data_IF_389261387043
#
_entry.id   IF_389261387043
#
_cell.length_a   1.000
_cell.length_b   1.000
_cell.length_c   1.000
_cell.angle_alpha   90.00
_cell.angle_beta   90.00
_cell.angle_gamma   90.00
#
_symmetry.space_group_name_H-M   'P 1'
#
loop_
_entity.id
_entity.type
_entity.pdbx_description
1 polymer ?
#
# COMPACT_ATOMS: atom_id res chain seq x y z
N UNK A 1 6.05 11.05 14.66
CA UNK A 1 6.54 9.01 14.86
C UNK A 1 6.74 8.57 13.11
N UNK A 2 7.40 8.41 12.36
CA UNK A 2 7.76 7.99 10.98
C UNK A 2 7.27 6.73 11.24
N UNK A 3 6.67 6.68 10.17
CA UNK A 3 5.89 4.93 9.53
C UNK A 3 6.79 5.03 7.97
N UNK A 4 7.58 3.77 7.77
CA UNK A 4 8.82 3.80 6.76
C UNK A 4 7.87 2.76 6.32
N UNK A 5 7.85 2.08 4.73
CA UNK A 5 7.26 1.42 4.29
C UNK A 5 8.25 1.34 2.89
N UNK A 6 8.61 -0.11 2.82
CA UNK A 6 9.37 -0.71 2.24
C UNK A 6 8.42 -1.24 0.88
N UNK A 7 8.73 -1.21 -0.21
CA UNK A 7 8.39 -2.54 -1.33
C UNK A 7 9.79 -3.08 -2.44
N UNK A 8 9.12 -4.41 -2.56
CA UNK A 8 9.19 -5.27 -3.58
C UNK A 8 10.94 -5.45 -3.26
N UNK A 9 11.30 -6.32 -1.85
CA UNK A 9 12.27 -6.58 -1.95
C UNK A 9 12.14 -8.42 -1.83
N UNK A 10 12.85 -9.23 -3.05
CA UNK A 10 13.23 -10.61 -3.30
C UNK A 10 14.43 -10.51 -2.36
N UNK A 11 14.41 -11.52 -1.01
CA UNK A 11 15.44 -11.56 -0.27
C UNK A 11 16.54 -12.53 -1.04
N UNK A 12 16.50 -13.37 -2.04
CA UNK A 12 17.05 -13.85 -3.11
C UNK A 12 17.72 -13.19 -3.86
N UNK A 13 17.50 -11.48 -4.81
CA UNK A 13 18.03 -11.04 -5.46
C UNK A 13 18.27 -9.64 -4.93
N UNK A 14 18.84 -9.62 -4.05
CA UNK A 14 18.94 -8.30 -2.96
C UNK A 14 19.12 -8.64 -1.54
N UNK A 15 20.53 -8.86 -1.11
CA UNK A 15 20.55 -9.27 0.56
C UNK A 15 20.22 -7.33 1.16
N UNK A 16 19.04 -8.23 1.62
CA UNK A 16 18.51 -7.17 2.83
C UNK A 16 19.28 -7.05 3.40
N UNK A 17 19.67 -5.69 3.65
CA UNK A 17 20.91 -4.79 4.62
C UNK A 17 20.29 -4.91 5.63
N UNK A 18 21.31 -5.28 7.03
CA UNK A 18 21.08 -5.02 8.16
C UNK A 18 20.30 -4.05 8.70
N UNK A 19 19.59 -3.14 7.87
CA UNK A 19 19.09 -1.55 7.68
C UNK A 19 17.59 -1.59 8.41
N UNK A 20 16.76 -2.64 7.76
CA UNK A 20 15.29 -2.38 8.59
C UNK A 20 14.86 -2.10 10.20
N UNK A 21 15.88 -3.11 10.88
CA UNK A 21 16.37 -2.94 12.01
C UNK A 21 17.05 -2.35 12.57
N UNK A 22 17.79 -1.41 11.94
CA UNK A 22 18.37 -0.43 12.17
C UNK A 22 17.61 0.96 12.32
N UNK A 23 16.31 1.26 10.85
CA UNK A 23 15.58 2.08 11.10
C UNK A 23 14.95 2.16 12.18
N UNK A 24 14.21 0.32 12.53
CA UNK A 24 13.35 0.64 13.92
C UNK A 24 13.95 0.74 15.12
N UNK A 25 14.95 0.91 15.55
CA UNK A 25 16.02 1.21 16.09
C UNK A 25 16.11 2.89 16.57
N UNK A 26 15.84 3.56 15.46
CA UNK A 26 15.93 4.95 15.43
C UNK A 26 14.52 5.72 15.78
N UNK A 27 13.41 4.50 16.27
CA UNK A 27 12.14 4.62 16.31
C UNK A 27 11.08 4.99 14.89
N UNK A 28 11.72 4.41 14.16
CA UNK A 28 10.90 4.74 12.70
C UNK A 28 9.70 3.03 13.27
N UNK A 29 8.42 3.00 12.53
CA UNK A 29 7.66 2.11 12.63
C UNK A 29 8.16 1.76 10.93
N UNK A 30 8.46 0.53 10.38
CA UNK A 30 8.16 -0.18 9.45
C UNK A 30 7.31 -1.25 9.05
N UNK A 31 7.03 -1.00 7.79
CA UNK A 31 6.76 -2.61 7.46
C UNK A 31 6.69 -2.64 5.60
N UNK A 32 7.23 -4.11 5.80
CA UNK A 32 7.62 -4.56 4.74
C UNK A 32 6.56 -5.18 3.44
N UNK A 33 6.53 -4.66 1.83
CA UNK A 33 6.02 -5.38 1.60
C UNK A 33 6.84 -6.17 0.36
N UNK A 34 6.42 -7.28 0.68
CA UNK A 34 7.49 -8.26 -0.51
C UNK A 34 6.67 -9.11 -1.24
N UNK A 35 7.71 -9.66 -2.49
CA UNK A 35 7.38 -10.33 -3.87
C UNK A 35 8.36 -11.46 -3.61
N UNK A 36 8.06 -12.45 -4.57
CA UNK A 36 9.09 -13.74 -4.45
C UNK A 36 8.90 -14.87 -3.91
N UNK A 37 7.10 -15.04 -3.72
CA UNK A 37 6.64 -16.25 -3.43
C UNK A 37 6.44 -17.51 -4.26
N UNK A 38 6.21 -17.03 -5.58
CA UNK A 38 6.05 -17.77 -7.00
C UNK A 38 7.63 -18.13 -7.16
N UNK A 39 8.90 -17.29 -7.10
CA UNK A 39 10.20 -18.14 -7.40
C UNK A 39 10.52 -18.74 -6.25
N UNK A 40 9.89 -18.74 -5.12
CA UNK A 40 10.92 -19.70 -3.95
C UNK A 40 10.51 -20.97 -4.17
N UNK A 41 8.84 -20.58 -4.97
CA UNK A 41 7.86 -21.95 -4.93
C UNK A 41 8.35 -22.66 -6.29
N UNK A 42 8.85 -22.24 -7.08
CA UNK A 42 9.52 -22.62 -8.14
C UNK A 42 10.87 -23.60 -7.81
N UNK A 43 11.56 -22.75 -7.06
CA UNK A 43 13.09 -23.65 -6.67
C UNK A 43 12.59 -24.46 -6.01
N UNK A 44 11.48 -24.21 -4.86
CA UNK A 44 11.33 -25.57 -3.73
C UNK A 44 10.99 -26.50 -4.51
N UNK A 45 10.23 -26.89 -5.73
CA UNK A 45 9.81 -27.76 -6.93
C UNK A 45 10.89 -27.84 -7.96
N UNK A 46 11.80 -27.38 -7.86
CA UNK A 46 12.93 -27.78 -8.57
C UNK A 46 12.61 -27.24 -10.03
N UNK A 47 12.16 -26.04 -10.42
CA UNK A 47 11.60 -25.46 -11.78
C UNK A 47 10.62 -26.66 -12.90
N UNK A 48 10.06 -26.89 -12.16
CA UNK A 48 9.18 -27.84 -12.75
C UNK A 48 8.19 -26.98 -14.23
N UNK A 49 7.94 -27.97 -15.02
CA UNK A 49 7.57 -27.14 -16.43
C UNK A 49 5.77 -27.00 -16.30
N UNK A 50 5.62 -25.85 -16.18
CA UNK A 50 4.08 -25.68 -15.67
C UNK A 50 3.37 -24.87 -16.85
N UNK A 51 1.98 -25.36 -16.64
CA UNK A 51 1.26 -24.45 -17.42
C UNK A 51 1.16 -22.55 -16.85
N UNK A 52 1.02 -21.65 -17.99
CA UNK A 52 0.67 -20.57 -17.52
C UNK A 52 -0.61 -20.15 -17.09
N UNK A 53 -1.15 -21.19 -16.14
CA UNK A 53 -2.61 -21.02 -16.05
C UNK A 53 -2.84 -20.23 -14.60
N UNK A 54 -3.28 -20.04 -13.99
CA UNK A 54 -4.56 -19.46 -12.14
C UNK A 54 -3.87 -20.08 -11.51
N UNK A 55 -3.99 -21.55 -11.78
CA UNK A 55 -3.73 -22.66 -10.48
C UNK A 55 -2.64 -23.02 -10.07
N UNK A 56 -1.36 -23.20 -11.68
CA UNK A 56 -0.25 -23.23 -11.12
C UNK A 56 0.63 -21.96 -10.34
N UNK A 57 0.41 -20.73 -10.72
CA UNK A 57 0.78 -20.05 -9.94
C UNK A 57 0.07 -20.01 -8.57
N UNK A 58 -1.10 -19.89 -7.89
CA UNK A 58 -1.57 -19.84 -6.90
C UNK A 58 -0.66 -21.44 -5.95
N UNK A 59 -0.57 -22.34 -6.73
CA UNK A 59 0.04 -23.65 -6.11
C UNK A 59 1.35 -22.86 -5.67
N UNK A 60 2.63 -22.35 -6.89
CA UNK A 60 3.73 -21.94 -6.82
C UNK A 60 3.75 -20.93 -5.56
N UNK A 61 2.90 -20.08 -5.28
CA UNK A 61 3.10 -19.35 -4.25
C UNK A 61 2.52 -19.88 -2.82
N UNK A 62 1.41 -20.87 -2.86
CA UNK A 62 0.98 -21.59 -1.68
C UNK A 62 2.48 -22.60 -1.19
N UNK A 63 3.50 -22.97 -2.20
CA UNK A 63 4.24 -23.65 -1.80
C UNK A 63 5.69 -22.43 -1.07
N UNK A 64 5.56 -21.39 -1.64
CA UNK A 64 7.03 -20.61 -1.47
C UNK A 64 6.59 -19.61 -0.73
N UNK A 65 5.86 -19.38 -0.43
CA UNK A 65 5.45 -18.47 0.81
C UNK A 65 5.60 -18.55 2.23
N UNK A 66 5.84 -20.01 3.00
CA UNK A 66 5.87 -20.13 3.98
C UNK A 66 7.86 -20.07 3.92
N UNK A 67 8.20 -20.15 2.59
CA UNK A 67 9.94 -20.26 2.55
C UNK A 67 10.44 -19.21 2.23
N UNK A 68 9.59 -17.82 2.17
CA UNK A 68 9.71 -16.53 1.60
C UNK A 68 9.97 -16.11 3.26
N UNK A 69 8.86 -16.28 4.50
CA UNK A 69 8.67 -16.30 5.55
C UNK A 69 10.02 -16.64 6.41
N UNK A 70 10.48 -18.18 6.00
CA UNK A 70 11.63 -18.57 6.92
C UNK A 70 12.41 -17.88 6.57
N UNK A 71 12.82 -17.23 5.20
CA UNK A 71 14.28 -16.51 5.16
C UNK A 71 13.94 -14.97 5.41
N UNK A 72 12.84 -14.38 6.03
CA UNK A 72 12.75 -13.55 6.59
C UNK A 72 12.75 -13.46 8.76
N UNK A 73 12.13 -14.36 9.08
CA UNK A 73 12.64 -14.75 10.22
C UNK A 73 13.72 -15.03 10.54
N UNK A 74 14.83 -16.01 9.73
CA UNK A 74 16.54 -16.08 10.15
C UNK A 74 17.10 -14.54 9.96
N UNK A 75 16.69 -13.72 8.90
CA UNK A 75 17.16 -12.89 8.61
C UNK A 75 17.00 -11.68 9.44
N UNK A 76 15.73 -11.49 10.44
CA UNK A 76 15.74 -10.39 11.36
C UNK A 76 15.86 -11.01 12.45
N UNK A 77 15.95 -12.58 13.15
CA UNK A 77 16.10 -13.29 14.55
C UNK A 77 17.62 -12.86 14.78
N UNK A 78 18.24 -12.47 13.80
CA UNK A 78 20.01 -12.02 14.23
C UNK A 78 20.18 -10.75 14.53
N UNK A 79 18.84 -9.68 14.33
CA UNK A 79 18.38 -8.77 15.05
C UNK A 79 17.47 -8.50 15.98
N UNK A 80 17.15 -9.47 16.78
CA UNK A 80 16.42 -9.73 17.73
C UNK A 80 15.11 -9.19 17.43
N UNK A 81 14.28 -9.27 16.17
CA UNK A 81 13.28 -8.96 15.48
C UNK A 81 12.28 -9.81 15.05
N UNK A 82 11.35 -9.95 15.57
CA UNK A 82 10.31 -10.69 15.38
C UNK A 82 9.42 -10.27 14.19
N UNK A 83 8.84 -11.17 13.09
CA UNK A 83 8.22 -10.54 12.05
C UNK A 83 6.91 -11.27 12.26
N UNK A 84 5.70 -11.07 11.38
CA UNK A 84 5.01 -11.45 11.22
C UNK A 84 4.31 -11.05 9.66
N UNK A 85 3.49 -12.62 8.97
CA UNK A 85 3.13 -12.26 8.02
C UNK A 85 1.47 -11.88 8.27
N UNK A 86 1.58 -10.86 7.11
CA UNK A 86 -0.04 -10.55 6.41
C UNK A 86 -0.47 -10.59 5.00
N UNK A 87 -0.93 -11.43 5.00
CA UNK A 87 -1.62 -12.13 3.56
C UNK A 87 -2.82 -10.79 3.10
N UNK A 88 -2.58 -9.89 2.18
CA UNK A 88 -3.71 -9.16 1.85
C UNK A 88 -4.08 -9.76 0.48
N UNK A 89 -4.99 -9.55 0.12
CA UNK A 89 -5.77 -9.07 -1.18
C UNK A 89 -6.50 -7.92 -1.75
N UNK A 90 -6.72 -7.36 -3.25
CA UNK A 90 -6.59 -5.94 -3.59
C UNK A 90 -8.29 -6.02 -3.26
N UNK A 91 -9.16 -6.95 -2.94
CA UNK A 91 -10.44 -6.60 -2.27
C UNK A 91 -10.39 -6.52 -1.03
N UNK A 92 -9.61 -7.05 -0.14
CA UNK A 92 -9.37 -6.57 1.58
C UNK A 92 -9.14 -5.20 1.51
N UNK A 93 -8.24 -4.39 0.41
CA UNK A 93 -8.04 -3.42 0.50
C UNK A 93 -9.14 -2.33 -0.07
N UNK A 94 -9.85 -2.68 -0.55
CA UNK A 94 -11.18 -1.77 -1.27
C UNK A 94 -12.83 -2.27 -0.62
N UNK A 95 -12.68 -3.59 0.35
CA UNK A 95 -13.71 -3.76 1.31
C UNK A 95 -13.99 -3.47 2.83
N UNK A 96 -14.35 -2.25 3.20
CA UNK A 96 -14.54 -1.24 4.17
C UNK A 96 -14.10 -1.87 5.25
N UNK A 97 -14.75 -3.12 5.45
CA UNK A 97 -14.09 -4.36 6.64
C UNK A 97 -13.65 -4.91 7.26
N UNK A 98 -12.72 -5.42 6.01
CA UNK A 98 -11.67 -6.16 5.65
C UNK A 98 -10.44 -5.15 5.71
N UNK A 99 -10.63 -3.62 5.22
CA UNK A 99 -9.43 -2.41 5.20
C UNK A 99 -9.19 -2.01 6.48
N UNK A 100 -10.78 -2.16 7.59
CA UNK A 100 -10.33 -1.66 8.90
C UNK A 100 -9.94 -2.69 9.41
N UNK A 101 -9.80 -4.37 9.52
CA UNK A 101 -9.36 -5.03 10.29
C UNK A 101 -8.02 -4.86 9.95
N UNK A 102 -7.58 -5.19 8.25
CA UNK A 102 -6.23 -5.41 8.11
C UNK A 102 -4.77 -4.23 9.08
N UNK A 103 -6.19 -2.81 8.60
CA UNK A 103 -5.70 -1.75 9.63
C UNK A 103 -4.87 -1.84 10.82
N UNK A 104 -6.44 -2.16 11.17
CA UNK A 104 -5.90 -2.13 13.36
C UNK A 104 -5.20 -3.68 13.46
N UNK A 105 -5.15 -4.38 12.80
CA UNK A 105 -3.86 -5.77 12.67
C UNK A 105 -2.25 -5.28 12.22
N UNK A 106 -2.11 -4.15 11.36
CA UNK A 106 -1.01 -4.13 11.23
C UNK A 106 -0.35 -3.12 11.84
N UNK A 107 -1.46 -1.88 12.67
CA UNK A 107 -1.36 -0.99 13.51
C UNK A 107 -0.84 -1.88 14.81
N UNK A 108 -1.68 -2.97 15.39
CA UNK A 108 -1.37 -3.91 16.65
C UNK A 108 0.40 -4.34 16.60
N UNK A 109 0.36 -4.65 15.24
CA UNK A 109 1.62 -5.38 14.99
C UNK A 109 3.14 -4.22 15.60
N UNK A 110 2.66 -2.80 14.73
CA UNK A 110 3.45 -1.78 15.08
C UNK A 110 3.48 -1.67 16.54
N UNK A 111 2.65 -1.51 17.14
CA UNK A 111 2.63 -1.45 18.63
C UNK A 111 3.47 -1.80 19.56
N UNK A 112 3.47 -3.47 18.89
CA UNK A 112 4.02 -4.64 19.77
C UNK A 112 5.56 -4.87 19.14
N UNK A 113 6.11 -3.77 18.45
CA UNK A 113 7.35 -3.57 17.72
C UNK A 113 7.66 -4.58 16.89
N UNK A 114 6.75 -5.52 16.20
CA UNK A 114 6.81 -6.66 15.26
C UNK A 114 7.13 -6.42 13.93
N UNK A 115 7.74 -6.50 12.79
CA UNK A 115 7.91 -6.07 11.45
C UNK A 115 6.82 -6.87 10.94
N UNK A 116 5.69 -6.27 10.28
CA UNK A 116 4.78 -6.89 9.47
C UNK A 116 5.46 -7.29 8.28
N UNK A 117 5.50 -7.84 7.87
CA UNK A 117 5.79 -8.43 6.51
C UNK A 117 4.46 -8.70 5.31
N UNK A 118 4.03 -7.85 4.89
CA UNK A 118 3.24 -7.96 3.52
C UNK A 118 3.34 -8.67 2.45
N UNK A 119 2.48 -9.68 1.83
CA UNK A 119 2.36 -10.05 0.50
C UNK A 119 0.98 -9.90 0.01
N UNK A 120 1.08 -10.16 -1.70
CA UNK A 120 -0.15 -10.91 -1.92
C UNK A 120 -0.87 -12.30 -1.27
N UNK A 121 -2.17 -12.41 -1.40
CA UNK A 121 -2.41 -14.09 -1.14
C UNK A 121 -2.85 -14.61 -2.39
N UNK A 122 -1.89 -14.66 -2.64
CA UNK A 122 -1.84 -15.05 -3.97
C UNK A 122 -2.53 -16.67 -4.52
N UNK A 123 -2.79 -17.41 -3.84
CA UNK A 123 -3.53 -18.71 -3.36
C UNK A 123 -4.41 -18.30 -3.65
N UNK A 124 -5.39 -17.80 -3.16
CA UNK A 124 -7.19 -17.09 -2.94
C UNK A 124 -7.35 -16.19 -4.30
N UNK A 125 -6.55 -15.19 -4.59
CA UNK A 125 -6.53 -14.30 -5.64
C UNK A 125 -7.13 -14.86 -7.39
N UNK A 126 -8.16 -14.66 -7.48
CA UNK A 126 -9.26 -14.98 -8.75
C UNK A 126 -9.51 -14.52 -9.91
N UNK A 127 -8.60 -13.03 -9.85
CA UNK A 127 -8.29 -11.98 -10.71
C UNK A 127 -6.70 -13.02 -11.44
N UNK A 128 -6.73 -12.56 -12.54
CA UNK A 128 -5.37 -12.53 -13.54
C UNK A 128 -4.18 -12.00 -12.42
N UNK A 129 -3.31 -13.31 -12.11
CA UNK A 129 -2.18 -12.33 -10.79
C UNK A 129 -1.13 -11.57 -12.11
N UNK A 130 -1.64 -10.38 -12.36
CA UNK A 130 -0.84 -9.33 -12.95
C UNK A 130 0.19 -8.97 -12.11
N UNK A 131 1.61 -9.45 -12.97
CA UNK A 131 2.49 -9.05 -12.47
C UNK A 131 2.64 -7.41 -12.47
N UNK A 132 3.63 -7.38 -11.00
CA UNK A 132 3.51 -5.43 -10.85
C UNK A 132 2.25 -5.10 -9.32
N UNK A 133 1.52 -6.39 -8.75
CA UNK A 133 0.39 -6.06 -7.97
C UNK A 133 0.87 -5.45 -6.78
N UNK A 134 2.21 -6.09 -6.29
CA UNK A 134 2.92 -5.28 -5.31
C UNK A 134 3.68 -4.13 -5.13
N UNK A 135 3.42 -3.24 -6.15
CA UNK A 135 4.04 -2.03 -6.43
C UNK A 135 2.19 -1.15 -5.45
N UNK A 136 1.52 -1.48 -6.83
CA UNK A 136 0.28 -0.56 -6.32
C UNK A 136 -0.45 -1.47 -4.69
N UNK A 137 -0.28 -2.91 -4.19
CA UNK A 137 -0.52 -3.26 -2.88
C UNK A 137 0.12 -2.39 -1.72
N UNK A 138 1.57 -1.94 -1.91
CA UNK A 138 2.55 -0.78 -1.60
C UNK A 138 2.09 0.14 -1.43
N UNK A 139 1.55 0.87 -1.85
CA UNK A 139 0.99 2.17 -1.90
C UNK A 139 -0.39 2.09 -1.42
N UNK A 140 -1.11 0.92 -1.87
CA UNK A 140 -2.31 0.90 -0.61
C UNK A 140 -2.54 0.67 0.60
N UNK A 141 -1.44 -0.32 1.28
CA UNK A 141 -1.19 -0.56 2.25
C UNK A 141 -0.15 1.08 3.44
N UNK A 142 0.57 1.37 2.72
CA UNK A 142 0.79 3.07 2.64
C UNK A 142 -0.41 3.50 3.63
N UNK A 143 -1.35 3.70 2.59
CA UNK A 143 -2.56 4.59 2.49
C UNK A 143 -2.74 3.79 3.97
N UNK A 144 -3.12 2.88 3.97
CA UNK A 144 -3.81 1.95 4.95
C UNK A 144 -2.92 2.00 6.58
N UNK A 145 -1.91 2.51 6.62
CA UNK A 145 -1.00 2.81 7.62
C UNK A 145 -1.14 4.04 8.23
N UNK A 146 -1.47 4.75 7.20
CA UNK A 146 -0.57 5.93 6.85
C UNK A 146 0.28 6.75 7.40
N UNK A 147 1.26 5.87 6.07
CA UNK A 147 2.85 6.35 6.31
C UNK A 147 3.20 7.59 6.10
N UNK A 148 4.00 7.89 6.40
CA UNK A 148 5.27 9.15 5.79
C UNK A 148 5.65 9.05 4.76
N UNK A 149 6.16 8.12 4.57
CA UNK A 149 7.44 7.43 3.48
C UNK A 149 6.35 6.38 2.62
N UNK A 150 6.63 6.20 1.66
CA UNK A 150 6.84 4.70 0.85
C UNK A 150 8.33 4.71 0.45
N UNK A 151 9.34 4.37 0.34
CA UNK A 151 10.09 4.06 -0.40
C UNK A 151 10.01 2.51 -1.47
N UNK A 152 10.12 2.39 -2.56
CA UNK A 152 10.07 1.59 -3.60
C UNK A 152 11.51 1.44 -4.31
N UNK A 153 11.99 -0.13 -3.77
CA UNK A 153 13.58 -0.41 -4.36
C UNK A 153 13.42 -1.12 -5.88
N UNK A 154 13.62 -0.72 -6.56
CA UNK A 154 14.25 -0.97 -8.13
C UNK A 154 15.74 -1.41 -8.28
N UNK A 155 15.80 -1.88 -9.77
CA UNK A 155 16.76 -2.04 -10.39
C UNK A 155 17.58 -0.81 -10.76
N UNK A 156 16.63 0.02 -10.70
CA UNK A 156 17.08 1.10 -11.93
C UNK A 156 17.45 2.34 -10.43
N UNK A 157 18.57 3.39 -10.51
CA UNK A 157 18.78 4.39 -9.53
C UNK A 157 17.43 5.78 -9.29
N UNK A 158 16.61 5.00 -10.24
CA UNK A 158 15.54 6.28 -10.11
C UNK A 158 14.41 6.40 -11.29
N UNK A 159 13.84 7.21 -11.53
CA UNK A 159 12.76 8.09 -12.38
C UNK A 159 13.79 8.72 -13.52
N UNK A 160 14.18 8.35 -14.58
CA UNK A 160 14.12 9.13 -15.78
C UNK A 160 13.67 10.00 -16.48
N UNK A 161 13.76 10.91 -17.39
CA UNK A 161 13.18 11.79 -18.16
C UNK A 161 12.72 10.76 -19.87
N UNK A 162 13.58 9.81 -19.99
CA UNK A 162 12.98 8.68 -20.81
C UNK A 162 14.20 7.65 -20.47
N UNK A 163 13.61 6.46 -21.42
CA UNK A 163 14.28 5.02 -21.47
C UNK A 163 15.86 5.17 -21.64
N UNK A 164 16.73 5.40 -20.45
CA UNK A 164 18.49 5.40 -20.34
C UNK A 164 19.08 4.20 -21.17
N UNK A 165 18.15 3.09 -21.63
CA UNK A 165 18.57 2.24 -22.44
C UNK A 165 18.41 2.53 -23.84
N UNK A 166 17.89 3.17 -24.30
CA UNK A 166 16.96 3.44 -25.65
C UNK A 166 17.42 5.22 -25.67
N UNK A 167 18.12 5.94 -24.57
CA UNK A 167 18.26 7.49 -24.72
C UNK A 167 19.50 7.66 -23.86
N UNK A 168 20.64 8.15 -24.71
CA UNK A 168 21.84 8.31 -23.98
C UNK A 168 21.90 9.67 -22.88
N UNK A 169 20.68 10.15 -23.66
CA UNK A 169 20.92 11.47 -23.09
C UNK A 169 19.19 11.48 -21.69
N UNK A 170 19.08 10.58 -21.51
CA UNK A 170 17.98 10.65 -20.45
C UNK A 170 18.89 10.75 -19.27
N UNK A 171 18.20 12.14 -18.22
CA UNK A 171 18.70 11.99 -16.87
C UNK A 171 17.90 11.81 -15.98
N UNK A 172 18.64 11.68 -15.10
CA UNK A 172 17.71 11.05 -13.53
C UNK A 172 17.12 12.31 -13.33
N UNK A 173 16.06 11.99 -12.99
CA UNK A 173 15.12 13.10 -12.04
C UNK A 173 15.48 12.68 -10.61
N UNK A 174 15.72 13.92 -10.15
CA UNK A 174 16.11 13.80 -8.35
C UNK A 174 14.67 13.89 -7.23
N UNK A 175 14.04 14.47 -8.22
CA UNK A 175 12.67 15.20 -7.61
C UNK A 175 11.34 15.57 -8.53
N UNK A 176 10.04 15.08 -8.05
CA UNK A 176 8.71 15.21 -8.73
C UNK A 176 8.06 16.01 -7.70
N UNK A 177 7.41 17.25 -7.94
CA UNK A 177 6.76 18.46 -7.05
C UNK A 177 5.77 18.33 -7.83
N UNK A 178 4.53 19.25 -7.34
CA UNK A 178 3.75 19.86 -8.21
C UNK A 178 2.38 18.73 -8.01
N UNK A 179 1.55 18.90 -8.48
CA UNK A 179 -0.12 18.23 -8.37
C UNK A 179 0.22 17.54 -9.01
N UNK A 180 0.15 17.52 -10.68
CA UNK A 180 0.18 16.19 -11.38
C UNK A 180 1.52 15.33 -11.74
N UNK A 181 1.72 14.30 -11.98
CA UNK A 181 2.83 13.99 -12.83
C UNK A 181 3.53 14.40 -14.04
N UNK A 182 4.04 14.74 -14.69
CA UNK A 182 3.73 15.49 -16.23
C UNK A 182 3.78 14.02 -17.04
N UNK A 183 3.10 13.98 -18.58
CA UNK A 183 2.50 13.12 -19.17
C UNK A 183 3.50 12.40 -19.77
N UNK A 184 4.74 13.68 -19.76
CA UNK A 184 5.85 12.98 -20.80
C UNK A 184 6.62 11.37 -19.68
N UNK A 185 6.68 11.47 -18.51
CA UNK A 185 6.81 10.35 -17.64
C UNK A 185 6.07 9.38 -17.82
N UNK A 186 4.85 9.56 -17.98
CA UNK A 186 3.80 8.36 -18.28
C UNK A 186 3.59 7.79 -19.78
N UNK A 187 4.29 8.67 -20.43
CA UNK A 187 4.68 7.74 -21.54
C UNK A 187 6.51 7.46 -21.58
N UNK A 188 7.13 8.03 -21.46
CA UNK A 188 8.78 6.77 -21.20
C UNK A 188 8.29 5.95 -20.33
N UNK A 189 7.95 5.88 -19.05
CA UNK A 189 7.35 4.70 -17.93
C UNK A 189 6.85 3.76 -18.63
N UNK A 190 5.31 3.53 -19.74
CA UNK A 190 4.92 2.99 -20.53
C UNK A 190 5.61 2.10 -21.47
N UNK A 191 6.61 2.60 -22.01
CA UNK A 191 7.74 2.24 -23.35
C UNK A 191 8.37 1.03 -22.76
N UNK A 192 9.26 0.74 -21.66
CA UNK A 192 10.03 0.21 -20.95
C UNK A 192 9.45 -1.30 -20.92
N UNK A 193 9.72 -2.39 -21.68
CA UNK A 193 9.43 -3.51 -21.63
C UNK A 193 10.49 -4.43 -21.20
N UNK A 194 10.32 -4.81 -20.04
CA UNK A 194 11.01 -5.94 -19.23
C UNK A 194 10.42 -7.32 -20.04
N UNK A 195 11.38 -8.10 -20.61
CA UNK A 195 10.53 -9.21 -21.25
C UNK A 195 10.88 -10.42 -19.66
N UNK A 196 11.45 -10.01 -18.65
CA UNK A 196 11.34 -10.19 -17.21
C UNK A 196 11.27 -10.14 -15.93
N UNK A 197 11.23 -8.73 -15.75
CA UNK A 197 10.40 -8.31 -15.16
C UNK A 197 9.15 -7.81 -14.52
N UNK A 198 8.13 -7.98 -13.79
CA UNK A 198 6.67 -8.49 -13.53
C UNK A 198 6.36 -6.81 -13.01
N UNK A 199 7.16 -5.98 -12.82
CA UNK A 199 6.99 -5.04 -12.79
C UNK A 199 7.14 -3.50 -13.31
N UNK A 200 7.19 -3.44 -14.31
CA UNK A 200 7.95 -2.07 -15.08
C UNK A 200 7.73 -1.08 -14.43
N UNK A 201 8.49 0.28 -14.93
CA UNK A 201 8.69 1.46 -14.16
C UNK A 201 7.21 2.26 -14.20
N UNK A 202 6.01 1.49 -15.10
CA UNK A 202 5.27 2.33 -15.22
C UNK A 202 4.14 1.83 -13.57
N UNK A 203 3.96 0.72 -13.54
CA UNK A 203 3.14 0.51 -12.06
C UNK A 203 4.07 1.16 -10.82
N UNK A 204 5.34 1.49 -11.05
CA UNK A 204 5.78 2.09 -10.34
C UNK A 204 5.13 3.81 -9.76
N UNK A 205 5.10 4.29 -11.17
CA UNK A 205 4.99 5.67 -11.10
C UNK A 205 3.53 5.50 -10.69
N UNK A 206 2.17 4.87 -11.28
CA UNK A 206 1.25 4.12 -10.89
C UNK A 206 0.78 4.37 -9.16
N UNK A 207 1.96 3.28 -9.12
CA UNK A 207 1.77 3.36 -7.11
C UNK A 207 2.47 4.51 -6.53
N UNK A 208 3.49 5.62 -6.62
CA UNK A 208 3.82 6.61 -6.74
C UNK A 208 2.36 7.85 -6.51
N UNK A 209 1.76 7.77 -7.65
CA UNK A 209 0.41 8.37 -7.93
C UNK A 209 -0.46 8.15 -7.12
N UNK A 210 -0.68 6.64 -6.74
CA UNK A 210 -1.51 6.37 -5.68
C UNK A 210 -1.20 6.95 -4.34
N UNK A 211 0.21 6.47 -3.85
CA UNK A 211 0.95 7.11 -2.25
C UNK A 211 0.64 8.64 -2.62
N UNK A 212 0.88 9.30 -3.34
CA UNK A 212 1.24 10.60 -3.21
C UNK A 212 -0.11 11.68 -2.88
N UNK A 213 -1.03 11.04 -3.70
CA UNK A 213 -3.03 11.51 -3.88
C UNK A 213 -3.34 11.32 -2.25
N UNK A 214 -2.63 10.00 -1.32
CA UNK A 214 -3.21 9.99 -0.10
C UNK A 214 -2.44 10.34 0.94
N UNK A 215 -1.10 11.27 0.30
CA UNK A 215 -0.58 12.11 1.63
C UNK A 215 0.95 11.20 1.99
N UNK A 216 1.28 10.53 1.34
CA UNK A 216 2.22 9.26 1.41
C UNK A 216 3.42 9.85 0.09
N UNK A 217 4.87 10.60 1.14
CA UNK A 217 5.38 11.14 0.02
C UNK A 217 5.95 9.71 -0.71
N UNK A 218 6.99 9.55 -1.48
CA UNK A 218 7.22 8.53 -2.36
C UNK A 218 9.14 8.45 -2.57
N UNK A 219 9.62 7.38 -2.18
CA UNK A 219 10.98 7.46 -2.85
C UNK A 219 11.21 6.47 -3.46
N UNK A 220 11.32 6.41 -5.06
CA UNK A 220 11.68 5.21 -5.78
C UNK A 220 13.30 5.41 -6.03
N UNK A 221 14.23 4.20 -5.96
CA UNK A 221 15.64 4.08 -5.74
C UNK A 221 16.31 2.27 -6.36
N UNK A 222 17.18 2.92 -6.28
CA UNK A 222 17.95 1.23 -6.50
C UNK A 222 17.87 0.64 -5.48
N UNK A 223 17.61 -0.71 -5.13
CA UNK A 223 18.31 -1.76 -4.22
C UNK A 223 19.37 -2.12 -4.06
N UNK A 224 20.47 -1.54 -5.14
CA UNK A 224 21.78 -1.82 -4.68
C UNK A 224 22.33 -0.91 -4.28
N UNK A 225 21.70 0.37 -3.88
CA UNK A 225 22.33 1.65 -3.43
C UNK A 225 22.72 1.53 -2.36
N UNK A 226 23.84 1.40 -1.72
CA UNK A 226 24.08 1.12 -0.07
C UNK A 226 23.20 1.91 0.76
N UNK A 227 23.09 1.48 1.95
CA UNK A 227 22.11 1.88 2.70
C UNK A 227 20.75 2.81 2.54
N UNK A 228 20.36 2.31 1.42
CA UNK A 228 19.61 3.03 0.50
C UNK A 228 18.38 3.85 1.75
N UNK A 229 17.72 2.19 2.37
CA UNK A 229 16.63 2.42 3.36
C UNK A 229 17.24 3.63 4.54
N UNK A 230 18.18 3.09 5.14
CA UNK A 230 18.89 4.16 5.95
C UNK A 230 18.91 5.87 5.27
N UNK A 231 19.70 5.45 4.51
CA UNK A 231 19.30 7.09 3.91
C UNK A 231 18.17 7.71 3.76
N UNK A 232 17.52 6.95 3.01
CA UNK A 232 16.32 7.52 2.82
C UNK A 232 15.42 7.91 4.18
N UNK A 233 15.38 6.83 5.43
CA UNK A 233 14.82 7.26 6.70
C UNK A 233 15.54 8.74 7.38
N UNK A 234 16.66 9.38 7.07
CA UNK A 234 17.03 10.22 7.33
C UNK A 234 17.14 11.51 6.88
N UNK A 235 16.20 11.48 5.71
CA UNK A 235 16.17 12.36 4.70
C UNK A 235 17.18 13.05 3.84
N UNK A 236 18.18 11.85 3.55
CA UNK A 236 19.17 11.94 2.70
C UNK A 236 18.78 11.87 1.06
N UNK A 237 19.14 12.59 -0.29
CA UNK A 237 18.97 12.47 -1.21
C UNK A 237 19.40 11.54 -2.05
N UNK A 238 18.26 10.25 -2.26
CA UNK A 238 18.54 8.97 -3.22
C UNK A 238 17.31 9.44 -4.71
N UNK A 239 17.81 8.53 -5.28
CA UNK A 239 16.31 8.28 -6.99
C UNK A 239 15.84 9.28 -6.79
N UNK A 240 15.04 9.11 -6.54
CA UNK A 240 13.15 9.88 -7.21
C UNK A 240 12.39 10.15 -6.36
N UNK A 241 12.61 11.86 -5.31
CA UNK A 241 11.77 11.52 -4.49
C UNK A 241 10.14 12.45 -5.22
N UNK A 242 8.90 11.85 -4.53
CA UNK A 242 7.44 12.10 -4.92
C UNK A 242 7.04 12.92 -3.95
N UNK A 243 6.94 14.35 -3.80
CA UNK A 243 6.20 15.10 -2.79
C UNK A 243 4.80 14.25 -2.72
N UNK A 244 3.92 14.70 -1.27
CA UNK A 244 2.73 13.92 -1.59
C UNK A 244 1.98 15.17 -1.64
N UNK A 245 0.95 15.31 -2.38
CA UNK A 245 -0.23 16.29 -3.11
C UNK A 245 -1.52 16.53 -1.94
N UNK A 246 -1.72 15.71 -0.95
CA UNK A 246 -2.37 15.57 0.47
C UNK A 246 -2.20 15.70 1.21
N UNK A 247 -2.63 15.48 2.30
CA UNK A 247 -2.87 15.80 3.78
C UNK A 247 -3.08 14.31 4.09
N UNK A 248 -2.78 13.41 4.73
CA UNK A 248 -3.44 12.15 5.26
C UNK A 248 -4.84 12.13 5.32
N UNK A 249 -4.88 13.57 6.04
CA UNK A 249 -6.24 14.06 7.06
C UNK A 249 -7.80 13.85 5.51
N UNK A 250 -6.93 14.48 5.07
CA UNK A 250 -7.97 15.17 3.38
C UNK A 250 -8.18 13.49 2.63
N UNK A 251 -6.99 12.98 2.76
CA UNK A 251 -7.08 11.61 1.76
C UNK A 251 -8.10 10.61 2.92
N UNK A 252 -7.78 10.73 3.84
CA UNK A 252 -9.21 9.66 4.61
C UNK A 252 -10.32 10.17 4.47
N UNK A 253 -10.71 11.31 4.90
CA UNK A 253 -11.83 12.03 4.29
C UNK A 253 -12.52 11.38 3.05
N UNK A 254 -11.38 11.66 1.88
CA UNK A 254 -11.85 11.60 0.21
C UNK A 254 -12.16 9.88 0.53
N UNK A 255 -11.23 8.95 1.05
CA UNK A 255 -11.03 7.47 1.21
C UNK A 255 -12.79 7.27 1.85
N UNK A 256 -13.19 7.67 2.98
CA UNK A 256 -15.01 7.89 3.57
C UNK A 256 -15.52 8.15 2.44
N UNK A 257 -15.51 9.30 2.09
CA UNK A 257 -16.37 9.79 1.03
C UNK A 257 -16.63 9.46 -0.28
N UNK A 258 -15.65 8.52 -1.08
CA UNK A 258 -15.65 8.39 -2.35
C UNK A 258 -15.51 6.35 -2.49
N UNK A 259 -15.75 5.76 -1.44
CA UNK A 259 -15.45 4.54 -1.35
C UNK A 259 -16.37 3.47 -1.17
N UNK A 260 -17.59 4.05 -0.87
CA UNK A 260 -18.67 3.49 -0.39
C UNK A 260 -19.79 3.86 -1.09
N UNK A 261 -20.43 2.27 -1.60
CA UNK A 261 -22.48 2.17 -1.82
C UNK A 261 -22.54 2.05 -0.59
N UNK A 262 -23.50 3.15 0.23
CA UNK A 262 -24.33 2.72 1.36
C UNK A 262 -25.15 1.75 1.09
N UNK A 263 -24.69 1.23 2.54
CA UNK A 263 -25.42 -0.54 2.78
C UNK A 263 -26.90 -0.10 3.13
N UNK A 264 -26.98 1.24 3.86
CA UNK A 264 -28.54 1.54 4.60
C UNK A 264 -28.66 3.17 4.86
N UNK A 265 -29.50 3.84 4.66
CA UNK A 265 -29.81 5.39 5.41
C UNK A 265 -30.27 5.41 6.77
N UNK A 266 -29.79 6.40 7.31
CA UNK A 266 -30.22 6.86 8.44
C UNK A 266 -31.14 8.60 8.21
N UNK A 267 -32.51 8.94 8.60
CA UNK A 267 -32.81 9.60 8.73
C UNK A 267 -32.95 10.68 9.79
N UNK A 268 -32.97 11.36 9.48
CA UNK A 268 -32.57 12.35 10.77
C UNK A 268 -33.81 13.89 10.55
N UNK A 269 -34.07 14.29 11.81
CA UNK A 269 -35.20 15.30 12.36
C UNK A 269 -34.14 16.65 11.84
N UNK A 270 -34.65 17.84 11.71
CA UNK A 270 -34.45 19.19 11.36
C UNK A 270 -33.36 19.69 12.18
N UNK A 271 -33.55 19.80 13.52
CA UNK A 271 -32.38 19.57 14.32
C UNK A 271 -31.07 18.96 14.61
N UNK A 272 -31.28 18.08 14.28
CA UNK A 272 -29.98 17.04 13.94
C UNK A 272 -29.14 17.77 12.54
N UNK A 273 -30.39 18.03 11.71
CA UNK A 273 -29.66 18.43 10.08
C UNK A 273 -29.03 19.97 10.54
N UNK A 274 -29.14 20.43 11.13
CA UNK A 274 -28.58 22.04 11.64
C UNK A 274 -27.22 21.56 12.53
N UNK A 275 -27.41 20.89 13.20
CA UNK A 275 -26.45 20.46 13.95
C UNK A 275 -24.64 19.54 12.81
N UNK A 276 -25.24 18.47 12.11
CA UNK A 276 -24.57 18.33 11.71
C UNK A 276 -24.19 19.34 10.80
N UNK A 277 -24.85 20.36 10.36
CA UNK A 277 -24.25 21.36 9.21
C UNK A 277 -23.11 22.42 10.07
N UNK A 278 -23.31 22.34 11.20
CA UNK A 278 -22.48 23.13 12.10
C UNK A 278 -21.54 22.44 12.90
N UNK A 279 -21.10 21.09 11.61
CA UNK A 279 -20.10 20.40 12.62
C UNK A 279 -20.03 19.68 13.48
N UNK A 280 -21.13 19.34 14.24
CA UNK A 280 -21.58 18.22 15.58
C UNK A 280 -22.03 17.09 15.36
N UNK A 281 -21.56 15.97 16.53
CA UNK A 281 -22.00 14.92 16.47
C UNK A 281 -23.42 14.23 16.03
N UNK A 282 -23.58 13.45 15.68
CA UNK A 282 -25.33 13.10 15.51
C UNK A 282 -25.25 12.26 16.30
N UNK A 283 -26.38 12.32 17.76
CA UNK A 283 -26.92 11.82 18.94
C UNK A 283 -28.16 11.13 18.33
N UNK A 284 -28.64 9.78 18.60
CA UNK A 284 -29.04 8.97 18.65
C UNK A 284 -30.63 9.19 18.63
N UNK A 285 -31.23 10.83 19.48
CA UNK A 285 -32.19 10.90 19.13
C UNK A 285 -32.47 12.14 18.54
N UNK A 286 -31.87 12.39 17.66
CA UNK A 286 -32.14 13.13 16.07
C UNK A 286 -32.42 12.21 14.63
N UNK A 287 -32.75 10.76 15.35
CA UNK A 287 -32.81 10.03 14.06
C UNK A 287 -34.11 9.45 14.08
N UNK A 288 -35.01 9.28 13.35
CA UNK A 288 -36.06 9.32 12.80
C UNK A 288 -37.11 7.92 12.38
N UNK A 289 -35.65 7.32 11.24
CA UNK A 289 -35.98 6.80 10.53
C UNK A 289 -34.40 5.50 10.63
N UNK A 290 -34.62 4.35 9.87
CA UNK A 290 -33.68 3.14 9.67
C UNK A 290 -33.56 3.04 8.37
N UNK A 291 -33.33 2.33 7.59
CA UNK A 291 -33.47 2.08 5.87
C UNK A 291 -32.23 0.85 5.67
N UNK A 292 -32.09 -0.14 5.60
CA UNK A 292 -31.21 -1.25 4.97
C UNK A 292 -31.00 -1.81 6.55
N UNK A 293 -29.94 -2.49 6.34
CA UNK A 293 -29.49 -3.88 7.01
C UNK A 293 -27.74 -3.42 7.06
N UNK A 294 -27.09 -2.75 8.28
CA UNK A 294 -25.97 -2.76 8.54
C UNK A 294 -25.64 -2.96 9.78
N UNK A 295 -24.12 -2.91 9.71
CA UNK A 295 -23.17 -3.89 11.04
C UNK A 295 -22.35 -2.49 11.06
N UNK A 296 -21.57 -2.75 12.41
CA UNK A 296 -20.62 -1.92 12.51
C UNK A 296 -19.60 -1.84 11.48
N UNK A 297 -19.04 -1.04 10.97
CA UNK A 297 -18.20 -0.28 10.24
C UNK A 297 -18.55 -0.10 8.97
N UNK A 298 -19.98 -0.31 8.38
CA UNK A 298 -20.31 0.28 7.34
C UNK A 298 -20.77 1.48 7.34
N UNK A 299 -20.69 1.51 6.47
CA UNK A 299 -21.40 3.17 5.74
C UNK A 299 -22.75 3.65 5.50
N UNK A 300 -22.93 4.37 6.07
CA UNK A 300 -24.66 5.37 6.01
C UNK A 300 -24.47 6.24 5.54
N UNK A 301 -25.42 6.64 4.58
CA UNK A 301 -26.10 7.33 4.00
C UNK A 301 -26.97 8.21 4.92
N UNK A 302 -26.75 9.45 5.50
CA UNK A 302 -27.78 10.72 6.46
C UNK A 302 -28.30 11.20 5.56
N UNK A 303 -29.74 10.98 5.61
CA UNK A 303 -31.03 11.81 4.63
C UNK A 303 -31.72 12.95 6.05
N UNK A 304 -31.92 13.77 5.10
CA UNK A 304 -33.30 14.19 5.89
C UNK A 304 -34.69 13.88 5.53
N UNK A 305 -35.32 14.75 6.14
CA UNK A 305 -37.10 14.05 5.79
C UNK A 305 -37.24 14.61 4.37
N UNK A 306 -36.60 15.28 3.17
CA UNK A 306 -37.01 15.17 1.67
C UNK A 306 -35.87 14.25 1.20
N UNK A 307 -35.23 13.16 1.84
CA UNK A 307 -34.60 12.09 1.03
C UNK A 307 -33.04 12.92 0.83
N UNK A 308 -32.78 14.03 1.26
CA UNK A 308 -31.52 14.65 0.63
C UNK A 308 -30.33 14.05 1.10
N UNK A 309 -29.70 13.74 0.66
CA UNK A 309 -28.21 13.13 1.63
C UNK A 309 -27.38 14.49 1.95
N UNK A 310 -26.96 14.33 3.34
CA UNK A 310 -26.60 15.38 4.39
C UNK A 310 -25.26 15.44 4.41
N UNK A 311 -25.06 13.91 4.26
CA UNK A 311 -23.65 13.51 4.73
C UNK A 311 -23.52 11.73 5.04
N UNK A 312 -22.48 11.38 5.21
CA UNK A 312 -21.73 9.95 5.20
C UNK A 312 -21.11 9.47 6.37
N UNK A 313 -22.01 8.59 7.61
CA UNK A 313 -21.20 8.22 8.57
C UNK A 313 -20.64 7.15 8.59
N UNK A 314 -19.84 6.74 9.40
CA UNK A 314 -19.07 5.89 10.15
C UNK A 314 -19.49 5.36 11.39
N UNK A 315 -20.00 4.29 11.65
CA UNK A 315 -19.96 3.92 12.59
C UNK A 315 -18.56 3.82 13.31
N UNK A 316 -18.35 4.57 13.96
CA UNK A 316 -16.56 4.40 14.73
C UNK A 316 -16.97 3.11 15.95
N UNK A 317 -16.25 2.72 17.04
CA UNK A 317 -16.41 2.13 17.69
C UNK A 317 -15.97 3.15 19.04
N UNK A 318 -17.04 3.64 19.85
CA UNK A 318 -17.05 3.83 20.97
C UNK A 318 -15.96 2.65 21.82
#
# INVERSE_FOLDING_TARGET
>A
MFRFFQHSINPTQYPIPSCPSVVCRNGCEVVLVSSGAMAAGREALSFPKLPKEIPAKQMLSAVGQPRLMAIYENLFAQHNRTVAQVLLTRQDLTQRRSYLNARNTLLALLDQKVLPIVNENDAVTTEEIRVGDNDNLSALVANLIDADLLLMLTDQPGMFTSDPRTNPNATLLTEITGGKIPEELWKSAGKSKDELGTGGMITKLQAADLARRSGTNVVIASGTEPDAILRTAKGNPIGTYFQATATTLESRKRFILSGTVSTGKIQIDSGATGALQNGSSLLPVGVTAIFGEFERGDTVAVINANNNELARLERTPT
#
